data_IF_461375031546
#
_entry.id   IF_461375031546
#
_cell.length_a   1.000
_cell.length_b   1.000
_cell.length_c   1.000
_cell.angle_alpha   90.00
_cell.angle_beta   90.00
_cell.angle_gamma   90.00
#
_symmetry.space_group_name_H-M   'P 1'
#
loop_
_entity.id
_entity.type
_entity.pdbx_description
1 polymer ?
#
# COMPACT_ATOMS: atom_id res chain seq x y z
N UNK A 1 -3.36 -51.83 40.19
CA UNK A 1 -2.53 -52.11 39.24
C UNK A 1 -1.23 -51.63 39.28
N UNK A 2 -0.29 -52.60 39.24
CA UNK A 2 1.36 -52.04 39.10
C UNK A 2 1.39 -51.35 37.40
N UNK A 3 1.76 -50.52 37.00
CA UNK A 3 2.86 -50.26 35.62
C UNK A 3 3.96 -51.12 35.34
N UNK A 4 4.45 -51.99 35.16
CA UNK A 4 5.79 -52.52 34.76
C UNK A 4 5.96 -52.24 33.26
N UNK A 5 6.43 -51.07 33.33
CA UNK A 5 7.32 -50.38 32.30
C UNK A 5 8.40 -51.97 32.12
N UNK A 6 8.13 -52.20 30.65
CA UNK A 6 8.85 -53.51 30.14
C UNK A 6 10.28 -52.95 29.75
N UNK A 7 11.43 -53.42 30.07
CA UNK A 7 12.35 -52.24 29.69
C UNK A 7 12.67 -52.24 28.32
N UNK A 8 11.98 -53.18 26.85
CA UNK A 8 11.89 -52.50 25.72
C UNK A 8 11.36 -51.23 25.30
N UNK A 9 10.01 -50.91 26.35
CA UNK A 9 9.00 -50.08 25.88
C UNK A 9 9.89 -48.61 26.63
N UNK A 10 10.69 -48.45 27.74
CA UNK A 10 11.24 -47.69 28.32
C UNK A 10 12.42 -47.62 27.19
N UNK A 11 13.07 -48.35 26.66
CA UNK A 11 14.18 -47.59 25.78
C UNK A 11 13.70 -47.21 24.46
N UNK A 12 12.19 -47.84 23.61
CA UNK A 12 11.39 -47.24 22.78
C UNK A 12 10.90 -45.84 22.92
N UNK A 13 10.40 -45.74 24.48
CA UNK A 13 9.99 -43.98 24.92
C UNK A 13 10.78 -43.09 24.75
N UNK A 14 12.16 -43.78 25.52
CA UNK A 14 13.46 -42.61 25.66
C UNK A 14 14.09 -42.33 24.54
N UNK A 15 13.97 -43.37 23.27
CA UNK A 15 14.48 -43.06 21.65
C UNK A 15 13.35 -42.13 21.13
N UNK A 16 12.30 -42.06 21.15
CA UNK A 16 11.54 -41.35 20.83
C UNK A 16 11.53 -39.95 21.11
N UNK A 17 11.67 -39.53 23.01
CA UNK A 17 11.13 -38.62 23.49
C UNK A 17 13.47 -37.63 23.10
N UNK A 18 14.12 -38.46 22.95
CA UNK A 18 15.46 -38.13 22.31
C UNK A 18 15.86 -37.90 20.91
N UNK A 19 15.12 -38.63 20.59
CA UNK A 19 15.00 -38.22 18.67
C UNK A 19 13.88 -36.68 18.61
N UNK A 20 13.10 -36.35 19.44
CA UNK A 20 12.17 -35.03 18.90
C UNK A 20 13.11 -33.80 19.83
N UNK A 21 13.82 -33.86 20.90
CA UNK A 21 14.40 -32.83 21.75
C UNK A 21 14.77 -32.06 21.11
N UNK A 22 16.37 -32.82 19.80
CA UNK A 22 16.87 -31.53 18.92
C UNK A 22 16.02 -30.78 18.50
N UNK A 23 14.53 -31.05 17.85
CA UNK A 23 13.96 -30.39 16.45
C UNK A 23 12.91 -29.80 17.23
N UNK A 24 12.79 -29.60 18.81
CA UNK A 24 11.67 -28.85 19.92
C UNK A 24 12.95 -27.66 20.06
N UNK A 25 13.96 -28.15 20.33
CA UNK A 25 14.93 -27.60 20.57
C UNK A 25 15.82 -26.29 19.88
N UNK A 26 15.52 -26.62 18.67
CA UNK A 26 16.06 -26.17 17.39
C UNK A 26 14.73 -24.68 17.18
N UNK A 27 13.31 -25.59 16.90
CA UNK A 27 12.11 -25.06 16.80
C UNK A 27 12.29 -23.65 17.76
N UNK A 28 12.57 -24.05 18.74
CA UNK A 28 12.57 -23.12 20.49
C UNK A 28 13.23 -21.97 20.41
N UNK A 29 14.76 -22.61 20.24
CA UNK A 29 15.62 -21.55 19.99
C UNK A 29 15.96 -20.47 18.59
N UNK A 30 14.85 -21.64 17.61
CA UNK A 30 14.54 -20.90 15.93
C UNK A 30 14.34 -19.80 16.11
N UNK A 31 12.55 -19.51 17.04
CA UNK A 31 11.89 -18.49 17.00
C UNK A 31 12.40 -17.36 17.07
N UNK A 32 13.46 -16.90 18.28
CA UNK A 32 13.87 -16.01 18.81
C UNK A 32 15.25 -15.75 18.00
N UNK A 33 15.66 -16.22 16.87
CA UNK A 33 17.24 -16.17 16.42
C UNK A 33 16.94 -14.59 15.91
N UNK A 34 17.85 -13.70 15.88
CA UNK A 34 18.43 -12.65 15.28
C UNK A 34 18.20 -12.86 13.53
N UNK A 35 18.51 -13.47 13.16
CA UNK A 35 18.30 -14.50 11.64
C UNK A 35 16.60 -14.27 11.45
N UNK A 36 15.91 -14.79 12.20
CA UNK A 36 14.78 -14.26 11.61
C UNK A 36 13.67 -13.30 11.98
N UNK A 37 14.71 -12.21 11.99
CA UNK A 37 14.09 -10.67 11.70
C UNK A 37 13.84 -10.25 10.36
N UNK A 38 13.50 -9.27 10.04
CA UNK A 38 13.19 -8.71 8.50
C UNK A 38 13.73 -7.14 8.87
N UNK A 39 14.98 -6.90 8.56
CA UNK A 39 15.43 -5.62 8.72
C UNK A 39 14.87 -4.83 7.65
N UNK A 40 14.69 -3.38 7.99
CA UNK A 40 13.79 -2.83 7.72
C UNK A 40 14.55 -1.12 7.33
N UNK A 41 14.25 -0.58 6.27
CA UNK A 41 14.36 1.30 5.96
C UNK A 41 13.03 1.70 5.74
N UNK A 42 12.80 2.25 6.24
CA UNK A 42 11.86 3.79 6.42
C UNK A 42 12.09 4.59 5.70
N UNK A 43 11.68 5.35 4.07
CA UNK A 43 11.75 6.13 3.20
C UNK A 43 10.59 6.91 3.13
N UNK A 44 10.88 8.37 3.56
CA UNK A 44 9.50 9.12 3.72
C UNK A 44 8.67 9.33 5.13
N UNK A 45 9.64 10.11 6.14
CA UNK A 45 9.30 9.62 7.54
C UNK A 45 8.28 10.94 8.08
N UNK A 46 7.60 11.87 7.57
CA UNK A 46 7.05 12.30 8.45
C UNK A 46 5.56 11.51 8.29
N UNK A 47 4.14 12.23 8.72
CA UNK A 47 3.23 11.82 8.96
C UNK A 47 2.89 9.89 9.09
N UNK A 48 2.58 9.64 7.67
CA UNK A 48 2.74 8.19 7.77
C UNK A 48 3.55 7.66 7.67
N UNK A 49 4.31 7.94 7.09
CA UNK A 49 6.00 7.06 7.38
C UNK A 49 6.50 6.87 9.21
N UNK A 50 6.26 7.85 9.59
CA UNK A 50 6.47 7.96 11.29
C UNK A 50 5.43 6.92 11.43
N UNK A 51 3.98 6.95 11.52
CA UNK A 51 3.24 5.97 11.88
C UNK A 51 3.63 4.57 11.10
N UNK A 52 4.34 4.30 10.13
CA UNK A 52 4.84 2.86 9.72
C UNK A 52 5.71 2.80 10.27
N UNK A 53 6.78 3.76 10.60
CA UNK A 53 8.24 3.15 11.45
C UNK A 53 7.72 2.75 12.88
N UNK A 54 6.51 3.57 13.77
CA UNK A 54 6.23 2.37 14.54
C UNK A 54 6.00 1.86 15.07
N UNK A 55 4.85 1.38 13.71
CA UNK A 55 4.33 -0.21 13.70
C UNK A 55 5.41 -1.00 13.45
N UNK A 56 6.23 -0.90 12.27
CA UNK A 56 7.18 -1.97 12.36
C UNK A 56 7.89 -2.07 13.62
N UNK A 57 8.32 -0.78 14.29
CA UNK A 57 9.46 -1.13 15.61
C UNK A 57 9.19 -1.99 16.53
N UNK A 58 7.50 -2.19 16.69
CA UNK A 58 7.18 -2.62 17.37
C UNK A 58 6.65 -3.93 16.92
N UNK A 59 6.97 -4.32 16.20
CA UNK A 59 5.92 -5.87 15.05
C UNK A 59 7.15 -6.89 15.89
N UNK A 60 7.14 -8.04 16.34
CA UNK A 60 7.80 -8.97 16.35
C UNK A 60 8.27 -9.69 15.41
N UNK A 61 9.48 -9.63 14.92
CA UNK A 61 10.49 -10.08 14.11
C UNK A 61 10.43 -9.16 12.64
N UNK A 62 10.31 -7.90 13.21
CA UNK A 62 11.08 -7.01 12.59
C UNK A 62 12.07 -5.94 13.18
N UNK A 63 12.85 -5.59 12.28
CA UNK A 63 13.62 -4.39 12.94
C UNK A 63 13.81 -2.73 11.80
N UNK A 64 13.62 -2.03 12.31
CA UNK A 64 13.62 -0.68 11.54
C UNK A 64 14.85 -0.26 11.91
N UNK A 65 15.79 -0.48 10.82
CA UNK A 65 17.48 -0.25 11.11
C UNK A 65 18.00 1.45 10.48
N UNK A 66 17.17 1.70 9.67
CA UNK A 66 17.53 3.13 8.78
C UNK A 66 15.90 3.48 8.92
N UNK A 67 16.36 4.93 8.81
CA UNK A 67 15.16 6.05 8.32
C UNK A 67 15.54 7.32 7.30
N UNK A 68 15.06 7.37 6.02
CA UNK A 68 15.42 8.25 5.18
C UNK A 68 14.55 8.99 4.77
N UNK A 69 15.10 10.28 4.42
CA UNK A 69 13.86 11.67 4.26
C UNK A 69 15.26 12.63 3.78
N UNK A 70 15.08 13.21 2.55
CA UNK A 70 15.66 14.37 2.20
C UNK A 70 15.44 15.62 2.94
N UNK A 71 14.90 15.68 4.04
CA UNK A 71 14.88 16.68 4.91
C UNK A 71 14.99 15.86 6.36
N UNK A 72 15.97 16.84 6.81
CA UNK A 72 17.04 16.22 8.09
C UNK A 72 16.37 16.14 9.38
N UNK A 73 15.20 17.05 9.75
CA UNK A 73 14.32 17.12 10.44
C UNK A 73 13.31 16.35 10.27
N UNK A 74 13.14 15.06 9.60
CA UNK A 74 12.32 14.12 9.17
C UNK A 74 13.21 13.21 9.38
N UNK A 75 13.72 13.11 8.79
CA UNK A 75 15.23 12.27 9.38
C UNK A 75 15.29 12.07 10.97
N UNK A 76 15.65 13.17 11.65
CA UNK A 76 16.05 12.90 12.98
C UNK A 76 14.47 12.81 13.70
N UNK A 77 12.98 13.43 13.84
CA UNK A 77 11.92 12.75 14.08
C UNK A 77 11.46 11.79 13.67
N UNK A 78 11.96 11.24 12.84
CA UNK A 78 11.84 9.08 12.21
C UNK A 78 12.15 8.67 13.67
N UNK A 79 13.48 8.92 13.11
CA UNK A 79 14.78 8.21 14.12
C UNK A 79 14.32 8.30 15.89
N UNK A 80 13.66 9.16 16.26
CA UNK A 80 13.69 9.51 17.25
C UNK A 80 12.38 8.70 17.94
N UNK A 81 11.16 8.53 16.80
CA UNK A 81 9.72 7.98 17.06
C UNK A 81 10.58 6.67 17.30
N UNK A 82 11.29 5.79 16.86
CA UNK A 82 11.48 4.77 16.29
C UNK A 82 12.22 3.83 17.79
N UNK A 83 12.87 5.05 18.16
CA UNK A 83 13.41 4.70 19.65
C UNK A 83 12.99 4.69 20.53
N UNK A 84 11.45 5.47 20.74
CA UNK A 84 10.59 5.39 21.90
C UNK A 84 9.76 4.23 21.48
N UNK A 85 9.83 3.63 20.63
CA UNK A 85 9.11 2.75 20.26
C UNK A 85 9.34 1.37 20.89
N UNK A 86 11.13 1.11 20.66
CA UNK A 86 11.41 -0.29 20.60
C UNK A 86 13.12 0.23 21.19
N UNK A 87 13.64 1.39 21.91
CA UNK A 87 14.90 1.42 22.45
C UNK A 87 15.58 1.14 22.08
N UNK A 88 15.65 1.04 20.53
CA UNK A 88 16.96 1.41 19.31
C UNK A 88 16.89 2.05 18.60
N UNK A 89 17.98 3.29 18.38
CA UNK A 89 17.78 4.42 17.30
C UNK A 89 18.56 3.47 15.85
N UNK A 90 17.63 4.04 15.30
CA UNK A 90 18.01 3.47 13.69
C UNK A 90 19.12 5.07 13.13
N UNK A 91 19.93 3.98 12.22
CA UNK A 91 20.66 5.10 11.21
C UNK A 91 20.27 6.09 10.00
N UNK A 92 20.04 7.41 10.31
CA UNK A 92 19.39 8.14 9.62
C UNK A 92 21.08 8.16 7.87
N UNK A 93 19.92 8.57 6.54
CA UNK A 93 20.20 8.64 5.50
C UNK A 93 19.27 9.90 4.94
N UNK A 94 19.92 10.31 3.93
CA UNK A 94 19.66 11.64 3.12
C UNK A 94 18.83 11.05 1.44
N UNK A 95 19.46 9.87 1.51
CA UNK A 95 19.65 9.42 -0.29
C UNK A 95 19.10 7.43 0.15
N UNK A 96 18.01 7.78 -0.51
CA UNK A 96 17.57 6.19 -0.69
C UNK A 96 18.43 5.80 -1.62
N UNK A 97 19.44 5.79 -2.15
CA UNK A 97 20.35 4.80 -3.14
C UNK A 97 21.52 4.70 -2.17
N UNK A 98 21.86 5.09 -0.75
CA UNK A 98 22.58 4.70 0.08
C UNK A 98 22.36 3.55 0.94
N UNK A 99 20.68 3.83 0.98
CA UNK A 99 19.83 2.67 1.98
C UNK A 99 20.29 1.51 1.48
N UNK A 100 19.47 1.13 0.18
CA UNK A 100 19.80 0.34 -0.41
C UNK A 100 20.69 -0.39 -0.89
N UNK A 101 21.56 0.13 -1.02
CA UNK A 101 23.09 -0.35 -1.33
C UNK A 101 23.46 -1.30 0.35
N UNK A 102 22.48 -0.98 0.81
CA UNK A 102 23.22 -1.27 2.12
C UNK A 102 23.00 -2.82 2.31
N UNK A 103 23.55 -3.90 2.62
CA UNK A 103 23.67 -5.56 2.56
C UNK A 103 22.77 -5.85 3.58
N UNK A 104 22.52 -5.32 5.02
CA UNK A 104 22.09 -5.87 6.11
C UNK A 104 20.91 -5.44 5.57
N UNK A 105 20.22 -4.87 5.02
CA UNK A 105 18.48 -4.20 4.87
C UNK A 105 18.11 -5.23 3.95
N UNK A 106 16.91 -5.59 4.45
CA UNK A 106 15.89 -6.51 3.89
C UNK A 106 14.95 -6.29 2.91
N UNK A 107 14.14 -5.24 3.27
CA UNK A 107 13.08 -4.57 2.79
C UNK A 107 12.86 -2.89 2.96
N UNK A 108 12.57 -2.11 2.07
CA UNK A 108 12.69 -0.76 1.85
C UNK A 108 10.70 -0.89 2.21
N UNK A 109 10.64 0.31 3.32
CA UNK A 109 9.38 0.52 3.09
C UNK A 109 9.40 2.25 2.33
N UNK A 110 8.07 2.41 1.58
CA UNK A 110 8.47 3.27 0.91
C UNK A 110 7.00 4.37 1.56
N UNK A 111 6.63 5.58 2.24
CA UNK A 111 5.96 6.23 2.35
C UNK A 111 5.87 7.93 2.09
N UNK A 112 6.99 8.01 0.57
CA UNK A 112 7.37 9.56 0.31
C UNK A 112 5.94 9.83 -0.42
N UNK A 113 5.88 11.12 -1.13
CA UNK A 113 5.01 11.78 -2.26
C UNK A 113 4.65 10.29 -3.15
N UNK A 114 3.73 10.68 -3.77
CA UNK A 114 3.26 9.17 -4.65
C UNK A 114 4.71 9.10 -5.90
N UNK A 115 4.82 10.17 -6.38
CA UNK A 115 5.63 10.47 -7.59
C UNK A 115 6.92 9.76 -7.16
N UNK A 116 7.05 9.57 -5.67
CA UNK A 116 8.67 8.55 -5.92
C UNK A 116 8.44 7.03 -5.51
N UNK A 117 6.81 6.58 -5.09
CA UNK A 117 6.62 5.24 -4.91
C UNK A 117 7.23 4.34 -6.10
N UNK A 118 6.83 4.44 -7.06
CA UNK A 118 7.17 3.46 -8.38
C UNK A 118 9.06 3.46 -8.55
N UNK A 119 9.79 5.50 -8.52
CA UNK A 119 10.89 4.77 -8.74
C UNK A 119 12.26 4.15 -7.50
N UNK A 120 11.37 4.56 -6.19
CA UNK A 120 12.09 4.13 -4.87
C UNK A 120 11.78 2.82 -5.12
N UNK A 121 10.46 1.66 -5.37
CA UNK A 121 10.53 0.31 -5.36
C UNK A 121 11.22 -0.15 -6.32
N UNK A 122 11.52 0.50 -7.67
CA UNK A 122 12.13 0.03 -8.70
C UNK A 122 13.91 -0.14 -8.78
N UNK A 123 13.92 0.85 -7.93
CA UNK A 123 15.41 1.03 -7.13
C UNK A 123 15.85 -0.17 -6.15
N UNK A 124 14.93 -0.15 -5.59
CA UNK A 124 15.21 -1.08 -4.06
C UNK A 124 14.88 -2.71 -4.67
N UNK A 125 13.90 -3.15 -5.86
CA UNK A 125 14.04 -4.33 -5.95
C UNK A 125 14.99 -4.52 -7.14
N UNK A 126 15.65 -3.67 -7.65
CA UNK A 126 16.68 -3.95 -8.87
C UNK A 126 17.82 -4.05 -7.70
N UNK A 127 17.86 -3.42 -6.36
CA UNK A 127 19.08 -3.97 -5.15
C UNK A 127 19.28 -5.08 -4.59
N UNK A 128 18.05 -5.83 -5.52
CA UNK A 128 17.57 -7.03 -4.02
C UNK A 128 16.63 -6.90 -3.07
N UNK A 129 16.03 -5.99 -2.92
CA UNK A 129 15.54 -6.05 -1.91
C UNK A 129 14.14 -5.66 -1.53
N UNK A 130 13.46 -6.38 -0.97
CA UNK A 130 11.56 -6.40 -0.40
C UNK A 130 11.37 -4.99 -0.63
N UNK A 131 10.29 -5.01 -1.21
CA UNK A 131 9.14 -3.68 -1.08
C UNK A 131 8.18 -3.85 -0.49
N UNK A 132 7.51 -2.73 0.60
CA UNK A 132 6.43 -2.41 1.10
C UNK A 132 6.15 -0.45 0.37
N UNK A 133 4.94 -0.61 -0.75
CA UNK A 133 5.14 0.74 -1.35
C UNK A 133 3.14 1.22 -0.41
N UNK A 134 3.53 2.44 0.19
CA UNK A 134 2.15 3.35 0.34
C UNK A 134 1.36 3.23 -0.76
N UNK A 135 -0.15 3.28 -0.33
CA UNK A 135 -1.02 3.69 -1.37
C UNK A 135 -1.34 5.45 -1.99
N UNK A 136 -1.23 5.37 -3.31
CA UNK A 136 -1.46 4.59 -4.39
C UNK A 136 0.08 4.27 -5.04
N UNK A 137 0.44 2.88 -5.48
CA UNK A 137 1.75 2.50 -5.56
C UNK A 137 2.74 3.22 -6.43
N UNK A 138 1.86 4.09 -7.37
CA UNK A 138 2.67 4.70 -8.56
C UNK A 138 1.62 5.77 -8.64
N UNK A 139 2.38 6.77 -9.42
CA UNK A 139 1.65 7.56 -9.79
C UNK A 139 0.90 7.46 -11.28
N UNK A 140 1.10 6.69 -11.89
CA UNK A 140 0.24 6.42 -13.33
C UNK A 140 0.19 4.57 -13.21
N UNK A 141 -0.40 4.50 -14.54
CA UNK A 141 -0.57 3.00 -14.48
C UNK A 141 0.24 2.27 -14.57
N UNK A 142 1.28 2.35 -16.08
CA UNK A 142 2.43 2.22 -16.12
C UNK A 142 3.39 1.93 -15.57
N UNK A 143 3.62 2.75 -14.21
CA UNK A 143 4.45 2.61 -13.61
C UNK A 143 4.24 1.73 -12.42
N UNK A 144 2.68 1.41 -12.50
CA UNK A 144 2.30 0.17 -11.88
C UNK A 144 2.68 -1.50 -12.19
N UNK A 145 2.56 -1.51 -13.80
CA UNK A 145 3.41 -2.65 -14.40
C UNK A 145 4.09 -2.98 -14.66
N UNK A 146 5.70 -1.70 -14.07
CA UNK A 146 6.79 -1.51 -14.16
C UNK A 146 6.84 -2.54 -12.76
N UNK A 147 6.41 -1.91 -11.64
CA UNK A 147 6.54 -2.46 -10.59
C UNK A 147 6.37 -4.00 -10.65
N UNK A 148 5.41 -4.41 -11.05
CA UNK A 148 4.81 -6.13 -11.15
C UNK A 148 6.19 -6.73 -12.26
N UNK A 149 6.68 -6.34 -12.83
CA UNK A 149 7.81 -7.04 -14.13
C UNK A 149 9.10 -6.97 -13.38
N UNK A 150 9.26 -5.24 -12.38
CA UNK A 150 10.14 -6.00 -11.42
C UNK A 150 10.12 -6.62 -9.87
N UNK A 151 9.11 -7.27 -9.78
CA UNK A 151 8.43 -7.91 -9.00
C UNK A 151 9.71 -9.44 -9.39
N UNK A 152 8.79 -9.77 -10.56
CA UNK A 152 9.47 -11.07 -11.17
C UNK A 152 10.88 -11.05 -11.59
N UNK A 153 10.81 -9.93 -12.26
CA UNK A 153 12.56 -9.78 -12.64
C UNK A 153 13.84 -10.30 -11.62
N UNK A 154 13.18 -9.47 -10.20
CA UNK A 154 14.21 -9.13 -9.31
C UNK A 154 14.04 -10.61 -8.17
N UNK A 155 12.56 -11.18 -8.47
CA UNK A 155 12.49 -12.33 -7.64
C UNK A 155 12.15 -11.56 -6.16
N UNK A 156 11.73 -10.55 -6.00
CA UNK A 156 11.35 -9.20 -4.95
C UNK A 156 9.76 -9.43 -4.64
N UNK A 157 9.56 -9.58 -3.20
CA UNK A 157 8.12 -9.23 -3.35
C UNK A 157 8.12 -7.47 -3.19
N UNK A 158 6.95 -7.49 -3.89
CA UNK A 158 6.39 -6.12 -4.00
C UNK A 158 5.16 -5.83 -3.60
N UNK A 159 5.16 -4.99 -1.87
CA UNK A 159 3.39 -5.61 -1.82
C UNK A 159 3.07 -3.62 -1.66
N UNK A 160 2.01 -3.44 -2.12
CA UNK A 160 1.36 -2.43 -1.73
C UNK A 160 0.52 -1.93 -0.32
N UNK A 161 0.59 -0.99 0.58
CA UNK A 161 0.02 -0.90 1.54
C UNK A 161 -1.58 -1.10 1.96
N UNK A 162 -2.10 -1.57 1.10
CA UNK A 162 -3.80 -1.93 1.10
C UNK A 162 -4.09 -2.30 2.53
N UNK A 163 -3.44 -1.54 3.74
CA UNK A 163 -4.09 -2.18 4.99
C UNK A 163 -5.18 -2.63 5.63
N UNK A 164 -6.41 -2.02 4.81
CA UNK A 164 -7.71 -2.39 4.92
C UNK A 164 -8.39 -4.05 4.86
N UNK A 165 -7.16 -4.47 3.93
CA UNK A 165 -7.09 -5.81 3.24
C UNK A 165 -6.96 -6.72 4.42
N UNK A 166 -6.19 -6.43 5.63
CA UNK A 166 -5.54 -6.69 6.31
C UNK A 166 -6.24 -6.69 7.99
N UNK A 167 -7.92 -5.83 8.04
CA UNK A 167 -8.35 -5.34 9.13
C UNK A 167 -9.23 -6.94 9.04
N UNK A 168 -9.16 -7.40 10.49
CA UNK A 168 -10.14 -8.75 11.02
C UNK A 168 -11.59 -8.10 10.25
N UNK A 169 -12.28 -7.34 10.51
CA UNK A 169 -13.81 -7.33 10.32
C UNK A 169 -13.64 -7.24 8.97
N UNK A 170 -12.97 -7.20 7.83
CA UNK A 170 -12.77 -6.58 6.70
C UNK A 170 -12.83 -8.11 6.08
N UNK A 171 -11.52 -8.84 6.47
CA UNK A 171 -11.24 -10.57 6.71
C UNK A 171 -12.72 -11.17 6.59
N UNK A 172 -13.22 -10.73 7.92
CA UNK A 172 -14.54 -11.31 8.00
C UNK A 172 -15.50 -11.55 7.34
N UNK A 173 -15.84 -10.31 6.95
CA UNK A 173 -17.04 -9.74 6.45
C UNK A 173 -16.62 -10.36 4.79
N UNK A 174 -15.67 -10.56 4.04
CA UNK A 174 -15.20 -11.19 2.78
C UNK A 174 -15.25 -12.82 3.01
N UNK A 175 -14.91 -13.68 3.95
CA UNK A 175 -14.88 -14.87 4.12
C UNK A 175 -16.91 -14.89 4.42
N UNK A 176 -17.16 -14.23 5.19
CA UNK A 176 -19.21 -14.30 5.31
C UNK A 176 -19.55 -14.45 3.38
N UNK A 177 -19.02 -13.18 3.19
CA UNK A 177 -19.41 -13.05 1.44
C UNK A 177 -19.58 -14.66 0.44
N UNK A 178 -18.18 -15.12 0.53
CA UNK A 178 -17.24 -16.20 0.00
C UNK A 178 -18.29 -17.56 0.76
N UNK A 179 -18.34 -18.26 1.82
CA UNK A 179 -19.69 -18.79 2.51
C UNK A 179 -21.05 -19.13 1.94
N UNK A 180 -21.54 -17.60 1.77
CA UNK A 180 -22.65 -17.64 0.97
C UNK A 180 -23.86 -16.69 1.60
N UNK A 181 -23.13 -15.96 2.96
CA UNK A 181 -24.26 -15.62 3.91
C UNK A 181 -24.91 -14.80 3.34
N UNK A 182 -24.75 -13.78 2.22
CA UNK A 182 -25.35 -13.06 1.13
C UNK A 182 -26.25 -13.63 -0.22
N UNK A 183 -25.94 -14.89 -0.39
CA UNK A 183 -26.43 -15.48 -1.69
C UNK A 183 -25.20 -14.76 -2.48
N UNK A 184 -25.85 -14.51 -3.73
CA UNK A 184 -25.40 -14.14 -5.34
C UNK A 184 -24.91 -12.59 -4.96
N UNK A 185 -23.92 -12.36 -5.23
CA UNK A 185 -23.47 -11.08 -5.15
C UNK A 185 -24.12 -10.44 -6.81
N UNK A 186 -24.80 -9.02 -6.47
CA UNK A 186 -25.45 -8.46 -7.70
C UNK A 186 -24.60 -7.35 -8.22
N UNK A 187 -24.11 -6.46 -6.58
CA UNK A 187 -23.84 -5.00 -6.41
C UNK A 187 -23.19 -4.62 -5.34
N UNK A 188 -21.97 -3.97 -5.90
CA UNK A 188 -21.32 -3.38 -4.49
C UNK A 188 -20.93 -1.49 -5.04
N UNK A 189 -21.14 -1.05 -3.72
CA UNK A 189 -20.73 0.21 -3.89
C UNK A 189 -19.85 0.36 -2.43
N UNK A 190 -18.73 1.28 -2.89
CA UNK A 190 -18.00 2.27 -2.23
C UNK A 190 -17.55 3.52 -2.14
N UNK A 191 -17.91 4.17 -0.75
CA UNK A 191 -17.02 5.79 -0.83
C UNK A 191 -15.90 5.79 -0.17
N UNK A 192 -15.01 7.21 -0.26
CA UNK A 192 -13.86 7.06 0.61
C UNK A 192 -14.82 8.87 0.92
N UNK A 193 -15.21 8.51 2.24
CA UNK A 193 -15.50 9.74 2.96
C UNK A 193 -13.97 10.08 3.95
N UNK A 194 -13.56 11.36 3.80
CA UNK A 194 -12.27 11.93 4.63
C UNK A 194 -12.83 13.56 5.26
N UNK A 195 -12.32 13.54 6.73
CA UNK A 195 -12.59 14.37 6.84
C UNK A 195 -11.43 15.50 7.35
N UNK A 196 -10.41 15.04 6.44
CA UNK A 196 -8.86 15.51 6.63
C UNK A 196 -9.01 17.07 6.08
N UNK A 197 -9.05 17.78 6.27
CA UNK A 197 -8.70 19.53 6.20
C UNK A 197 -7.37 19.53 5.12
N UNK A 198 -7.74 20.71 4.50
CA UNK A 198 -6.48 20.97 2.97
C UNK A 198 -5.32 21.36 4.00
N UNK A 199 -3.92 20.67 3.20
CA UNK A 199 -2.51 20.95 3.89
C UNK A 199 -2.60 22.42 3.46
N UNK A 200 -3.26 23.09 3.15
CA UNK A 200 -3.02 24.59 2.69
C UNK A 200 -2.49 24.89 1.39
N UNK A 201 -1.90 25.95 1.47
CA UNK A 201 -1.10 26.42 0.04
C UNK A 201 0.16 26.80 0.67
N UNK A 202 1.09 26.10 -0.16
CA UNK A 202 2.64 26.40 0.27
C UNK A 202 2.76 28.08 -0.32
N UNK A 203 3.45 28.64 0.91
CA UNK A 203 3.65 30.28 0.98
C UNK A 203 4.56 30.68 -0.37
N UNK A 204 5.40 29.54 -0.65
CA UNK A 204 6.54 30.03 -1.66
C UNK A 204 7.17 28.37 -2.24
N UNK A 205 8.01 28.18 -3.47
CA UNK A 205 8.94 27.32 -3.95
C UNK A 205 10.19 27.20 -2.65
N UNK A 206 10.02 25.88 -1.75
CA UNK A 206 11.50 25.68 -0.68
C UNK A 206 12.44 25.54 -2.02
N UNK A 207 13.85 26.24 -2.29
CA UNK A 207 14.48 26.33 -3.45
C UNK A 207 15.16 24.66 -2.85
N UNK A 208 15.18 24.39 -4.10
CA UNK A 208 15.74 22.66 -4.09
C UNK A 208 17.06 22.98 -3.99
N UNK A 209 17.12 22.09 -2.60
CA UNK A 209 19.07 21.72 -2.25
C UNK A 209 19.47 21.54 -3.45
N UNK A 210 20.90 22.18 -3.54
CA UNK A 210 22.00 22.14 -4.61
C UNK A 210 22.02 20.96 -4.60
N UNK A 211 21.76 19.57 -4.22
CA UNK A 211 22.02 17.81 -4.34
C UNK A 211 20.90 17.90 -4.95
N UNK A 212 19.70 18.26 -5.23
CA UNK A 212 18.66 17.82 -6.03
C UNK A 212 18.05 18.16 -7.37
N UNK A 213 19.07 18.47 -8.13
CA UNK A 213 18.83 18.89 -9.47
C UNK A 213 18.73 17.04 -10.60
N UNK A 214 18.11 17.26 -11.32
CA UNK A 214 16.58 16.34 -11.88
C UNK A 214 17.45 15.01 -12.13
N UNK A 215 17.16 13.95 -10.76
CA UNK A 215 17.49 12.25 -11.09
C UNK A 215 16.26 11.73 -11.26
N UNK A 216 14.94 12.03 -11.67
CA UNK A 216 13.78 11.55 -12.00
C UNK A 216 13.92 11.13 -13.12
N UNK A 217 14.14 12.34 -14.32
CA UNK A 217 14.50 11.37 -15.98
C UNK A 217 15.60 10.58 -15.95
N UNK A 218 17.28 10.55 -14.75
CA UNK A 218 17.88 9.57 -15.53
C UNK A 218 17.59 8.61 -15.12
N UNK A 219 16.85 8.30 -14.00
CA UNK A 219 16.41 7.28 -13.58
C UNK A 219 15.81 6.52 -14.05
N UNK A 220 14.47 6.74 -15.05
CA UNK A 220 13.37 6.40 -15.38
C UNK A 220 14.48 6.05 -16.57
N UNK A 221 15.16 6.76 -17.20
CA UNK A 221 15.75 6.40 -18.71
C UNK A 221 16.79 5.03 -18.27
N UNK A 222 17.50 5.03 -16.79
CA UNK A 222 18.23 3.81 -16.68
C UNK A 222 17.56 2.58 -16.21
N UNK A 223 16.64 2.80 -16.24
CA UNK A 223 15.72 1.06 -15.86
C UNK A 223 14.66 1.22 -16.93
N UNK A 224 14.57 1.88 -17.77
CA UNK A 224 13.86 1.83 -19.03
C UNK A 224 14.77 1.53 -20.17
N UNK A 225 15.49 -0.09 -20.41
CA UNK A 225 15.72 -0.27 -21.48
C UNK A 225 15.16 -1.41 -21.70
N UNK A 226 13.89 -0.81 -22.36
CA UNK A 226 12.62 -1.53 -23.12
C UNK A 226 12.72 -0.94 -24.34
N UNK A 227 12.77 -1.03 -25.41
CA UNK A 227 13.19 -0.24 -27.13
C UNK A 227 11.64 0.69 -26.82
N UNK A 228 11.39 2.37 -26.71
CA UNK A 228 10.46 2.66 -27.49
C UNK A 228 10.12 2.69 -28.50
N UNK A 229 9.22 1.96 -28.83
CA UNK A 229 8.50 1.86 -30.19
C UNK A 229 8.24 3.53 -30.67
N UNK A 230 8.33 3.58 -31.32
CA UNK A 230 7.74 5.07 -31.84
C UNK A 230 6.55 5.21 -32.24
N UNK A 231 5.34 5.31 -31.32
CA UNK A 231 4.52 5.89 -31.47
C UNK A 231 4.49 7.48 -32.20
N UNK A 232 4.48 7.49 -33.44
CA UNK A 232 4.09 8.61 -34.34
C UNK A 232 2.60 8.84 -33.89
N UNK A 233 2.46 9.97 -33.24
CA UNK A 233 0.86 10.38 -33.08
C UNK A 233 0.67 10.63 -34.38
N UNK A 234 -0.42 10.33 -34.76
CA UNK A 234 -1.65 10.47 -36.17
C UNK A 234 -2.07 11.62 -35.79
N UNK A 235 -1.31 12.86 -35.31
CA UNK A 235 -2.32 13.75 -35.23
C UNK A 235 -1.98 15.19 -36.19
N UNK A 236 -1.78 15.23 -37.39
CA UNK A 236 -1.57 16.19 -38.31
C UNK A 236 -2.55 15.48 -39.69
N UNK A 237 -3.43 15.40 -39.94
CA UNK A 237 -3.82 15.60 -41.25
C UNK A 237 -5.09 16.35 -40.91
N UNK A 238 -5.29 17.49 -41.59
CA UNK A 238 -6.05 18.74 -41.58
C UNK A 238 -7.13 17.85 -42.42
N UNK A 239 -8.68 17.83 -42.35
CA UNK A 239 -9.84 17.38 -42.66
C UNK A 239 -10.15 18.70 -43.28
N UNK A 240 -10.59 18.22 -44.48
CA UNK A 240 -11.35 18.80 -45.46
C UNK A 240 -12.49 19.76 -44.98
N UNK A 241 -11.84 20.96 -45.37
CA UNK A 241 -13.58 22.02 -45.25
C UNK A 241 -14.69 21.96 -46.42
N UNK A 242 -15.56 21.42 -46.12
CA UNK A 242 -16.78 21.31 -47.13
C UNK A 242 -18.29 20.16 -46.52
N UNK A 243 -18.63 20.60 -45.43
CA UNK A 243 -20.01 20.16 -45.80
C UNK A 243 -21.06 20.51 -43.99
N UNK A 244 -21.00 22.62 -44.24
CA UNK A 244 -22.09 22.84 -43.67
C UNK A 244 -23.62 22.02 -43.96
N UNK A 245 -24.06 21.31 -43.07
CA UNK A 245 -25.69 21.48 -43.09
C UNK A 245 -26.29 21.83 -41.94
N UNK A 246 -27.01 22.53 -41.75
CA UNK A 246 -27.93 23.41 -40.99
C UNK A 246 -29.16 22.25 -40.72
N UNK A 247 -29.20 21.77 -39.30
CA UNK A 247 -30.47 21.65 -39.28
C UNK A 247 -31.41 22.51 -37.55
N UNK A 248 -32.06 23.02 -38.63
CA UNK A 248 -32.62 23.77 -37.08
C UNK A 248 -34.06 22.87 -37.22
N UNK A 249 -34.61 23.16 -35.72
CA UNK A 249 -36.31 22.61 -35.49
C UNK A 249 -36.23 21.32 -35.09
N UNK A 250 -36.38 21.10 -33.84
CA UNK A 250 -37.47 20.26 -33.45
C UNK A 250 -37.40 20.22 -31.98
N UNK A 251 -38.22 20.68 -31.02
CA UNK A 251 -38.90 20.03 -30.15
C UNK A 251 -38.26 19.99 -28.57
N UNK A 252 -38.47 21.37 -27.90
CA UNK A 252 -39.08 20.98 -26.74
C UNK A 252 -39.87 19.81 -26.20
N UNK A 253 -39.86 18.83 -25.25
CA UNK A 253 -40.45 17.74 -24.89
C UNK A 253 -40.72 17.70 -23.51
N UNK A 254 -41.49 18.03 -22.56
CA UNK A 254 -41.45 18.45 -20.99
C UNK A 254 -41.15 17.20 -20.06
N UNK A 255 -40.44 18.14 -18.95
CA UNK A 255 -40.70 16.92 -17.44
C UNK A 255 -41.86 15.70 -17.12
N UNK A 256 -41.53 14.41 -17.41
CA UNK A 256 -42.49 13.43 -17.29
C UNK A 256 -41.72 13.28 -15.82
N UNK A 257 -43.01 13.23 -14.72
CA UNK A 257 -42.80 12.95 -13.50
C UNK A 257 -43.26 11.44 -13.36
N UNK A 258 -42.10 10.47 -12.84
CA UNK A 258 -42.22 9.10 -12.14
C UNK A 258 -43.62 8.84 -12.13
N UNK A 259 -44.01 7.58 -12.04
CA UNK A 259 -45.66 7.20 -11.53
C UNK A 259 -44.92 6.50 -9.83
N UNK A 260 -46.20 6.83 -8.90
CA UNK A 260 -45.96 6.10 -7.60
C UNK A 260 -46.84 4.87 -7.54
N UNK A 261 -46.40 4.18 -6.93
CA UNK A 261 -47.16 2.61 -6.82
C UNK A 261 -47.63 2.56 -5.49
N UNK A 262 -48.90 2.08 -5.31
CA UNK A 262 -49.79 1.94 -3.98
C UNK A 262 -49.08 0.66 -3.49
N UNK A 263 -49.14 0.74 -1.97
CA UNK A 263 -49.61 -0.79 -1.25
C UNK A 263 -48.85 -0.83 -0.20
N UNK A 264 -49.72 -0.60 0.95
CA UNK A 264 -49.32 -1.21 2.13
C UNK A 264 -49.00 -2.09 2.75
N UNK A 265 -47.86 -2.15 3.86
CA UNK A 265 -48.19 -2.83 4.72
C UNK A 265 -46.94 -2.83 5.81
N UNK A 266 -47.46 -3.00 7.30
CA UNK A 266 -45.73 -3.57 8.08
C UNK A 266 -45.08 -2.99 8.88
N UNK A 267 -45.69 -2.37 9.74
CA UNK A 267 -45.04 -1.72 10.80
C UNK A 267 -44.32 -1.80 11.86
N UNK A 268 -43.57 -1.77 12.07
CA UNK A 268 -42.54 -2.43 13.60
C UNK A 268 -41.64 -1.11 13.87
N UNK A 269 -41.85 -0.53 14.59
CA UNK A 269 -41.11 0.46 15.20
C UNK A 269 -40.25 -0.32 16.05
N UNK A 270 -38.73 0.86 16.02
CA UNK A 270 -37.52 0.83 16.98
C UNK A 270 -36.93 2.31 16.44
N UNK A 271 -36.41 3.14 17.76
CA UNK A 271 -36.75 4.50 18.20
C UNK A 271 -35.48 5.21 17.34
N UNK A 272 -35.81 6.41 17.23
CA UNK A 272 -34.80 7.48 16.49
C UNK A 272 -33.62 7.51 17.15
N UNK A 273 -32.90 7.69 16.30
CA UNK A 273 -31.61 8.46 16.59
C UNK A 273 -31.54 9.54 15.40
N UNK A 274 -31.86 10.53 15.38
CA UNK A 274 -31.72 11.83 14.33
C UNK A 274 -30.48 12.65 14.02
N UNK A 275 -29.96 12.08 13.33
CA UNK A 275 -28.45 12.46 12.79
C UNK A 275 -29.36 13.69 11.04
N UNK A 276 -29.45 15.05 11.65
CA UNK A 276 -29.70 15.97 11.02
C UNK A 276 -28.17 15.88 9.84
N UNK A 277 -28.55 15.40 8.45
CA UNK A 277 -27.24 16.01 7.78
C UNK A 277 -27.50 16.98 7.04
N UNK A 278 -27.19 17.89 7.31
CA UNK A 278 -27.13 19.23 6.32
C UNK A 278 -26.91 19.06 4.98
N UNK A 279 -27.51 19.21 4.01
CA UNK A 279 -27.26 19.42 2.62
C UNK A 279 -26.55 20.15 2.02
N UNK A 280 -25.22 20.03 1.90
CA UNK A 280 -23.64 20.91 1.56
C UNK A 280 -23.87 20.27 -0.15
N UNK A 281 -23.81 21.21 -0.64
CA UNK A 281 -23.53 20.91 -2.12
C UNK A 281 -22.34 20.97 -2.53
N UNK A 282 -21.87 19.37 -2.57
CA UNK A 282 -20.48 18.93 -3.04
C UNK A 282 -20.51 18.54 -4.76
N UNK A 283 -19.59 19.68 -5.48
CA UNK A 283 -19.88 19.26 -7.05
C UNK A 283 -18.79 18.31 -7.10
N UNK A 284 -19.53 17.01 -7.78
CA UNK A 284 -18.63 15.76 -7.74
C UNK A 284 -18.28 15.99 -9.58
N UNK A 285 -17.20 16.04 -9.62
CA UNK A 285 -16.45 15.78 -11.63
C UNK A 285 -15.98 14.34 -11.21
N UNK A 286 -16.84 13.54 -12.02
CA UNK A 286 -16.32 12.45 -12.13
C UNK A 286 -16.00 12.35 -13.50
N UNK A 287 -14.90 11.35 -13.28
CA UNK A 287 -13.89 10.91 -14.63
C UNK A 287 -14.22 9.21 -14.27
N UNK A 288 -14.95 9.09 -15.66
CA UNK A 288 -14.88 7.62 -16.35
C UNK A 288 -13.98 7.37 -16.85
N UNK A 289 -12.87 6.73 -16.94
CA UNK A 289 -11.73 5.87 -17.26
C UNK A 289 -12.39 4.48 -17.52
N UNK A 290 -12.63 4.75 -19.23
CA UNK A 290 -13.20 3.38 -19.84
C UNK A 290 -11.87 2.42 -19.76
#
# INVERSE_FOLDING_TARGET
>A
MSFKLNRREFVRRAALATAAAPAVLRAVRGAAAPSNRVVLAVMGTNSRGTALARGFARLEGAEVAWICDVDERAVAKGAAAVTEACGKAPAGARDVRRVVAEKEIDALVIAAPDHWHAPAGLLAAAAGKHVYVEKPCSHNPREGEMLVEASAKHGRIIQMGSQRRSWPRVIEAVEAARSGAIGRVYYGRAWYANDRGSIGRGRAPTPLPRQCRPLQLALVLALGHGRVGEQRHARDRPLPMGARRRLSDAGHVGRRALPQLPGRLGNTRHPDHHVRVRRGQGHCLGGTVV
#
